data_IF_176980513427
#
_entry.id   IF_176980513427
#
_cell.length_a   1.000
_cell.length_b   1.000
_cell.length_c   1.000
_cell.angle_alpha   90.00
_cell.angle_beta   90.00
_cell.angle_gamma   90.00
#
_symmetry.space_group_name_H-M   'P 1'
#
loop_
_entity.id
_entity.type
_entity.pdbx_description
1 polymer ?
#
# COMPACT_ATOMS: atom_id res chain seq x y z
N UNK A 1 -16.67 -4.95 -15.43
CA UNK A 1 -15.90 -5.64 -14.75
C UNK A 1 -14.89 -5.16 -13.70
N UNK A 2 -14.91 -5.29 -12.43
CA UNK A 2 -14.11 -4.38 -11.26
C UNK A 2 -13.48 -6.21 -10.79
N UNK A 3 -12.59 -6.23 -10.22
CA UNK A 3 -11.97 -7.34 -9.67
C UNK A 3 -12.54 -7.63 -8.35
N UNK A 4 -13.19 -8.82 -7.80
CA UNK A 4 -13.29 -8.71 -6.50
C UNK A 4 -12.50 -8.65 -5.34
N UNK A 5 -10.99 -9.21 -5.67
CA UNK A 5 -10.07 -8.90 -4.77
C UNK A 5 -8.77 -7.86 -5.55
N UNK A 6 -7.99 -7.60 -4.76
CA UNK A 6 -7.07 -6.50 -4.99
C UNK A 6 -5.51 -7.05 -3.94
N UNK A 7 -4.24 -7.06 -4.38
CA UNK A 7 -3.94 -7.05 -3.88
C UNK A 7 -2.61 -5.84 -3.49
N UNK A 8 -2.15 -5.21 -2.74
CA UNK A 8 -2.00 -3.77 -2.44
C UNK A 8 -1.13 -3.64 -1.26
N UNK A 9 0.27 -2.90 -1.68
CA UNK A 9 1.26 -2.58 -0.60
C UNK A 9 0.50 -1.25 0.24
N UNK A 10 0.70 -1.05 0.95
CA UNK A 10 0.30 0.17 1.87
C UNK A 10 1.71 0.85 2.85
N UNK A 11 2.53 1.77 1.72
CA UNK A 11 3.39 2.88 2.24
C UNK A 11 3.02 3.91 3.33
N UNK A 12 3.29 3.90 4.56
CA UNK A 12 3.08 4.94 4.85
C UNK A 12 4.24 6.21 5.23
N UNK A 13 3.87 7.62 4.50
CA UNK A 13 5.44 8.44 3.92
C UNK A 13 4.81 9.71 5.02
N UNK A 14 5.76 10.52 5.01
CA UNK A 14 5.24 12.16 5.99
C UNK A 14 5.41 12.65 4.87
N UNK A 15 4.09 13.54 4.93
CA UNK A 15 3.27 14.14 3.93
C UNK A 15 3.99 15.72 4.25
N UNK A 16 5.35 16.26 3.31
CA UNK A 16 5.87 17.59 3.38
C UNK A 16 5.17 18.60 2.77
N UNK A 17 4.10 18.37 1.96
CA UNK A 17 3.01 19.69 2.00
C UNK A 17 3.01 20.49 3.06
N UNK A 18 3.00 21.76 3.09
CA UNK A 18 3.12 22.39 4.47
C UNK A 18 1.12 23.13 4.75
N UNK A 19 0.17 23.06 3.48
CA UNK A 19 -0.98 23.00 3.29
C UNK A 19 -1.81 22.33 4.06
N UNK A 20 -1.10 20.67 4.27
CA UNK A 20 -1.87 19.98 4.71
C UNK A 20 -1.94 19.59 6.17
N UNK A 21 -3.42 19.36 6.65
CA UNK A 21 -3.87 19.11 7.79
C UNK A 21 -2.99 18.26 8.42
N UNK A 22 -2.86 17.28 7.58
CA UNK A 22 -2.40 15.89 8.39
C UNK A 22 -1.10 15.80 7.50
N UNK A 23 -0.19 15.00 8.92
CA UNK A 23 1.47 15.13 8.27
C UNK A 23 2.08 14.04 7.97
N UNK A 24 1.07 12.65 7.42
CA UNK A 24 1.50 11.55 7.25
C UNK A 24 0.54 11.29 6.34
N UNK A 25 0.56 10.71 4.82
CA UNK A 25 -0.27 9.99 4.12
C UNK A 25 -0.10 8.48 3.43
N UNK A 26 -0.99 7.63 3.09
CA UNK A 26 -0.65 6.29 2.97
C UNK A 26 -0.71 6.21 1.64
N UNK A 27 0.54 6.07 0.74
CA UNK A 27 0.58 5.76 -0.75
C UNK A 27 0.30 3.87 -0.64
N UNK A 28 -0.77 3.64 -1.71
CA UNK A 28 -1.53 2.24 -1.95
C UNK A 28 -0.62 2.40 -3.50
N UNK A 29 -0.28 1.13 -3.70
CA UNK A 29 0.11 0.90 -4.65
C UNK A 29 -0.05 -0.57 -5.58
N UNK A 30 -0.52 -1.24 -6.43
CA UNK A 30 -0.86 -2.09 -6.94
C UNK A 30 0.20 -3.95 -6.79
N UNK A 31 0.24 -4.90 -6.09
CA UNK A 31 0.87 -5.35 -6.64
C UNK A 31 -0.09 -6.87 -7.64
N UNK A 32 0.55 -7.17 -8.65
CA UNK A 32 0.29 -8.25 -9.34
C UNK A 32 0.37 -9.84 -8.86
N UNK A 33 -0.28 -10.46 -8.38
CA UNK A 33 -0.55 -11.41 -8.26
C UNK A 33 -1.12 -12.85 -8.94
N UNK A 34 -0.23 -13.92 -9.16
CA UNK A 34 -1.14 -15.39 -9.37
C UNK A 34 -1.90 -16.02 -9.00
N UNK A 35 -2.36 -15.88 -7.43
CA UNK A 35 -3.41 -16.48 -6.64
C UNK A 35 -3.58 -15.21 -5.67
N UNK A 36 -4.57 -15.48 -4.75
CA UNK A 36 -4.81 -14.38 -3.61
C UNK A 36 -5.35 -15.72 -2.34
N UNK A 37 -5.13 -17.36 -3.01
CA UNK A 37 -5.11 -18.34 -2.01
C UNK A 37 -4.20 -18.52 -1.07
N UNK A 38 -3.75 -18.62 0.29
CA UNK A 38 -2.63 -18.90 1.42
C UNK A 38 -1.99 -17.37 1.69
N UNK A 39 -2.49 -16.27 0.93
CA UNK A 39 -1.80 -14.96 1.50
C UNK A 39 -2.44 -14.18 2.60
N UNK A 40 -1.23 -13.98 3.54
CA UNK A 40 -1.58 -13.26 4.19
C UNK A 40 -1.32 -11.83 4.50
N UNK A 41 -1.60 -10.40 5.51
CA UNK A 41 -1.54 -9.60 5.68
C UNK A 41 0.12 -9.79 6.76
N UNK A 42 1.37 -8.86 5.54
CA UNK A 42 2.48 -9.34 5.76
C UNK A 42 3.21 -7.49 6.16
N UNK A 43 3.86 -7.62 6.92
CA UNK A 43 4.85 -6.17 6.89
C UNK A 43 6.10 -6.84 6.34
N UNK A 44 5.77 -5.32 5.35
CA UNK A 44 7.41 -5.51 4.35
C UNK A 44 8.09 -4.42 4.79
N UNK A 45 9.78 -4.26 4.90
CA UNK A 45 10.18 -3.17 4.94
C UNK A 45 10.37 -2.02 4.15
N UNK A 46 10.61 -0.96 4.64
CA UNK A 46 10.69 0.20 4.04
C UNK A 46 11.76 0.48 3.21
N UNK A 47 13.07 -0.42 2.84
CA UNK A 47 14.17 -0.91 2.13
C UNK A 47 13.57 -1.26 0.82
N UNK A 48 12.60 -2.31 0.76
CA UNK A 48 12.41 -2.87 -0.28
C UNK A 48 11.14 -2.06 -1.26
N UNK A 49 11.15 -0.76 -1.19
CA UNK A 49 10.58 -0.14 -2.13
C UNK A 49 11.03 0.62 -3.51
#
# INVERSE_FOLDING_TARGET
NVPFRVRVRLSRRRNDDEDSANKLFTLVTYIPVGTFKGLQTENVDASQE
#
